data_IF_069358745214
#
_entry.id   IF_069358745214
#
_cell.length_a   1.000
_cell.length_b   1.000
_cell.length_c   1.000
_cell.angle_alpha   90.00
_cell.angle_beta   90.00
_cell.angle_gamma   90.00
#
_symmetry.space_group_name_H-M   'P 1'
#
loop_
_entity.id
_entity.type
_entity.pdbx_description
1 polymer ?
#
# COMPACT_ATOMS: atom_id res chain seq x y z
N UNK A 1 39.91 -1.92 6.89
CA UNK A 1 38.55 -2.25 7.24
C UNK A 1 38.16 -0.70 6.40
N UNK A 2 37.53 -0.85 5.27
CA UNK A 2 36.65 0.54 4.51
C UNK A 2 35.42 0.16 5.07
N UNK A 3 35.33 1.88 6.33
CA UNK A 3 34.38 1.62 6.69
C UNK A 3 32.82 1.95 5.82
N UNK A 4 31.97 1.40 5.03
CA UNK A 4 31.61 1.52 4.42
C UNK A 4 30.25 2.86 5.18
N UNK A 5 30.01 4.08 4.22
CA UNK A 5 29.61 5.11 4.68
C UNK A 5 28.01 5.01 4.10
N UNK A 6 27.58 4.74 5.57
CA UNK A 6 26.21 4.85 5.85
C UNK A 6 25.64 6.41 5.00
N UNK A 7 24.60 5.52 3.94
CA UNK A 7 23.64 6.37 3.26
C UNK A 7 22.71 7.62 4.23
N UNK A 8 23.05 8.49 4.11
CA UNK A 8 22.26 9.88 5.46
C UNK A 8 20.68 9.72 4.94
N UNK A 9 19.77 9.72 5.66
CA UNK A 9 17.96 9.97 5.42
C UNK A 9 18.10 10.97 4.76
N UNK A 10 18.66 12.13 4.37
CA UNK A 10 18.60 13.96 3.81
C UNK A 10 19.07 13.35 2.29
N UNK A 11 20.73 12.52 1.96
CA UNK A 11 20.92 12.09 0.28
C UNK A 11 19.46 11.41 -0.44
N UNK A 12 18.99 10.24 0.69
CA UNK A 12 18.05 9.53 0.23
C UNK A 12 16.91 10.35 -0.35
N UNK A 13 16.09 11.16 1.09
CA UNK A 13 14.97 12.00 0.42
C UNK A 13 15.61 12.81 -0.80
N UNK A 14 16.20 13.16 -0.67
CA UNK A 14 16.87 14.38 -2.00
C UNK A 14 17.47 13.44 -3.58
N UNK A 15 17.53 12.25 -3.61
CA UNK A 15 17.47 10.88 -4.40
C UNK A 15 16.43 10.34 -5.10
N UNK A 16 16.32 10.27 -6.47
CA UNK A 16 15.32 9.58 -7.22
C UNK A 16 16.09 8.28 -7.75
N UNK A 17 15.16 7.12 -7.13
CA UNK A 17 15.48 5.61 -7.39
C UNK A 17 14.80 5.29 -8.36
N UNK A 18 15.39 4.38 -9.38
CA UNK A 18 14.60 3.42 -10.42
C UNK A 18 14.60 2.46 -10.35
N UNK A 19 13.89 1.41 -9.92
CA UNK A 19 12.96 1.01 -9.27
C UNK A 19 13.06 2.00 -7.73
N UNK A 20 11.83 2.85 -7.13
CA UNK A 20 12.35 3.62 -5.86
C UNK A 20 12.56 2.24 -4.96
N UNK A 21 13.49 2.97 -3.93
CA UNK A 21 14.00 1.95 -2.70
C UNK A 21 13.24 2.18 -1.63
N UNK A 22 13.03 1.49 -0.38
CA UNK A 22 12.98 1.74 0.86
C UNK A 22 14.77 2.34 1.38
N UNK A 23 14.34 2.66 2.66
CA UNK A 23 15.34 3.26 3.36
C UNK A 23 15.32 2.88 4.99
N UNK A 24 15.68 1.90 5.29
CA UNK A 24 15.98 1.32 6.29
C UNK A 24 17.36 1.09 7.24
N UNK A 25 17.19 2.05 8.22
CA UNK A 25 18.44 2.46 9.03
C UNK A 25 19.87 2.56 8.84
N UNK A 26 19.92 2.98 7.24
CA UNK A 26 20.74 3.17 6.44
C UNK A 26 21.47 2.60 5.22
N UNK A 27 20.34 1.48 5.24
CA UNK A 27 20.57 1.06 4.08
C UNK A 27 18.50 1.08 2.97
N UNK A 28 19.74 0.94 1.49
CA UNK A 28 18.45 0.97 0.39
C UNK A 28 18.46 -0.58 0.21
N UNK A 29 16.67 -0.64 0.49
CA UNK A 29 15.97 -2.04 0.35
C UNK A 29 15.22 -2.21 -0.99
N UNK A 30 15.80 -3.15 -1.51
CA UNK A 30 14.77 -3.16 -3.25
C UNK A 30 13.10 -3.44 -2.74
N UNK A 31 12.09 -3.20 -3.33
CA UNK A 31 10.73 -3.89 -3.34
C UNK A 31 10.70 -4.56 -4.17
N UNK A 32 10.32 -5.68 -3.92
CA UNK A 32 9.75 -6.93 -4.73
C UNK A 32 9.11 -6.26 -5.94
N UNK A 33 9.20 -6.38 -7.14
CA UNK A 33 8.47 -6.25 -7.89
C UNK A 33 7.07 -7.20 -8.40
N UNK A 34 5.74 -5.95 -8.35
CA UNK A 34 4.36 -6.52 -8.48
C UNK A 34 4.60 -7.61 -9.67
N UNK A 35 3.76 -8.72 -9.81
CA UNK A 35 3.47 -9.23 -11.02
C UNK A 35 2.07 -8.76 -11.14
N UNK A 36 1.45 -9.11 -12.15
CA UNK A 36 0.00 -8.81 -13.26
C UNK A 36 -1.13 -9.03 -11.71
N UNK A 37 -1.28 -9.62 -10.90
CA UNK A 37 -2.37 -9.52 -9.73
C UNK A 37 -2.13 -8.39 -8.93
N UNK A 38 -0.64 -8.37 -8.45
CA UNK A 38 -0.39 -7.31 -7.37
C UNK A 38 -0.53 -6.06 -8.35
N UNK A 39 -0.18 -5.49 -9.62
CA UNK A 39 -0.34 -4.27 -9.99
C UNK A 39 -1.93 -3.89 -10.56
N UNK A 40 -2.30 -5.23 -10.70
CA UNK A 40 -4.22 -4.67 -11.04
C UNK A 40 -4.67 -4.62 -10.09
N UNK A 41 -4.36 -5.28 -8.90
CA UNK A 41 -5.00 -4.79 -7.96
C UNK A 41 -4.88 -3.88 -7.39
N UNK A 42 -3.85 -3.42 -7.08
CA UNK A 42 -3.19 -1.78 -6.91
C UNK A 42 -3.99 -0.95 -7.73
N UNK A 43 -4.31 -1.00 -8.95
CA UNK A 43 -5.29 0.13 -9.54
C UNK A 43 -6.69 -0.15 -9.80
N UNK A 44 -7.29 -1.51 -9.16
CA UNK A 44 -8.41 -1.60 -8.90
C UNK A 44 -8.73 -1.27 -7.64
N UNK A 45 -8.02 -1.39 -6.46
CA UNK A 45 -8.10 -0.24 -5.18
C UNK A 45 -7.80 1.03 -5.49
N UNK A 46 -6.70 1.48 -6.03
CA UNK A 46 -6.61 3.15 -6.31
C UNK A 46 -8.28 3.49 -6.90
N UNK A 47 -8.48 2.57 -7.92
CA UNK A 47 -9.76 3.19 -8.70
C UNK A 47 -11.24 3.50 -7.52
N UNK A 48 -11.08 2.93 -6.63
CA UNK A 48 -12.33 2.44 -6.00
C UNK A 48 -12.47 3.24 -4.84
N UNK A 49 -11.22 3.93 -4.36
CA UNK A 49 -10.64 5.10 -3.21
C UNK A 49 -10.40 6.46 -4.36
N UNK A 50 -10.49 6.67 -5.03
CA UNK A 50 -10.62 7.61 -6.13
C UNK A 50 -11.81 8.25 -6.52
N UNK A 51 -12.75 7.13 -6.61
CA UNK A 51 -14.22 7.48 -7.12
C UNK A 51 -15.16 7.55 -5.63
N UNK A 52 -14.07 7.02 -4.45
CA UNK A 52 -14.90 7.62 -3.35
C UNK A 52 -14.48 8.92 -2.65
N UNK A 53 -13.53 9.54 -3.02
CA UNK A 53 -12.80 10.24 -2.73
C UNK A 53 -13.75 11.94 -1.57
N UNK A 54 -14.35 12.01 -2.74
CA UNK A 54 -15.37 13.16 -2.50
C UNK A 54 -16.04 12.79 -1.49
N UNK A 55 -16.64 11.73 -1.25
CA UNK A 55 -17.91 11.05 -0.62
C UNK A 55 -17.78 11.20 0.95
N UNK A 56 -16.17 10.42 1.03
CA UNK A 56 -15.29 9.97 2.39
C UNK A 56 -14.60 10.74 2.67
N UNK A 57 -14.32 12.19 1.72
CA UNK A 57 -13.55 13.22 2.15
C UNK A 57 -12.04 13.10 2.61
N UNK A 58 -11.91 11.95 1.27
CA UNK A 58 -10.14 11.53 1.74
C UNK A 58 -9.65 11.87 0.04
N UNK A 59 -8.13 11.47 0.26
CA UNK A 59 -7.87 11.10 -0.90
C UNK A 59 -6.44 10.09 -0.96
N UNK A 60 -6.08 9.27 -1.71
CA UNK A 60 -5.57 8.21 -2.26
C UNK A 60 -4.45 8.35 -2.23
N UNK A 61 -2.82 7.71 -2.99
CA UNK A 61 -2.08 7.73 -3.40
C UNK A 61 -1.68 6.61 -3.08
N UNK A 62 -0.63 6.04 -4.43
CA UNK A 62 0.10 4.68 -4.50
C UNK A 62 1.62 4.93 -4.20
N UNK A 63 2.37 4.19 -3.65
CA UNK A 63 3.93 4.63 -3.24
C UNK A 63 4.35 5.61 -2.84
N UNK A 64 3.55 6.30 -1.97
CA UNK A 64 4.11 7.17 -1.40
C UNK A 64 5.81 6.60 -1.05
N UNK A 65 6.11 7.87 -0.55
CA UNK A 65 7.13 7.79 0.49
C UNK A 65 6.66 8.21 2.01
N UNK A 66 6.64 7.08 2.96
CA UNK A 66 6.34 7.31 3.96
C UNK A 66 7.81 7.31 5.33
N UNK A 67 7.99 8.33 6.02
CA UNK A 67 9.02 8.05 6.69
C UNK A 67 8.57 8.00 8.21
N UNK A 68 8.17 6.42 8.11
CA UNK A 68 8.11 5.68 9.29
C UNK A 68 8.57 6.07 10.85
N UNK A 69 9.84 6.37 10.55
CA UNK A 69 10.82 6.63 12.00
C UNK A 69 11.98 7.94 11.60
N UNK A 70 13.08 7.84 12.34
CA UNK A 70 14.03 8.63 11.98
C UNK A 70 14.84 8.32 11.04
N UNK A 71 14.95 6.76 10.56
CA UNK A 71 16.14 6.21 10.08
C UNK A 71 15.44 5.16 9.17
N UNK A 72 13.99 5.79 9.08
CA UNK A 72 13.36 4.60 8.17
C UNK A 72 12.17 5.32 7.54
N UNK A 73 11.95 5.03 5.94
CA UNK A 73 11.31 5.47 5.06
C UNK A 73 10.98 4.28 3.98
N UNK A 74 9.41 3.74 4.49
CA UNK A 74 8.69 2.95 3.81
C UNK A 74 7.75 3.20 2.48
N UNK A 75 7.46 2.41 1.64
CA UNK A 75 6.84 2.85 0.31
C UNK A 75 5.66 1.92 0.10
N UNK A 76 4.93 2.32 0.99
CA UNK A 76 3.31 0.88 0.94
C UNK A 76 2.68 1.14 -0.24
N UNK A 77 1.87 0.28 -0.83
CA UNK A 77 1.12 0.29 -1.72
C UNK A 77 0.61 1.34 -1.75
N UNK A 78 -0.50 1.65 -1.39
CA UNK A 78 -1.78 2.53 -1.44
C UNK A 78 -1.59 3.27 0.43
N UNK A 79 -1.76 4.22 0.48
CA UNK A 79 -2.16 5.65 1.27
C UNK A 79 -3.78 6.10 1.39
N UNK A 80 -3.82 6.00 2.29
CA UNK A 80 -5.44 6.73 2.68
C UNK A 80 -5.58 7.54 3.16
N UNK A 81 -5.30 8.89 3.07
CA UNK A 81 -5.46 9.98 3.45
C UNK A 81 -6.55 10.96 4.13
N UNK A 82 -6.41 12.17 5.08
CA UNK A 82 -7.81 13.07 5.04
C UNK A 82 -7.49 13.77 3.42
N UNK A 83 -8.73 14.30 3.11
CA UNK A 83 -8.63 15.13 1.42
C UNK A 83 -7.78 16.82 1.93
N UNK A 84 -7.25 17.28 1.29
CA UNK A 84 -6.31 18.07 1.23
C UNK A 84 -5.08 18.10 0.76
N UNK A 85 -4.42 19.26 0.99
CA UNK A 85 -2.96 19.54 0.13
C UNK A 85 -1.88 18.58 1.24
N UNK A 86 -1.11 17.19 0.50
CA UNK A 86 -0.21 16.24 0.86
C UNK A 86 1.39 16.69 0.75
N UNK A 87 2.05 16.63 1.41
CA UNK A 87 3.51 16.80 1.13
C UNK A 87 4.25 15.76 0.56
N UNK A 88 5.01 16.02 -0.11
CA UNK A 88 6.36 15.04 -1.06
C UNK A 88 6.54 13.65 -0.14
N UNK A 89 7.05 14.02 1.24
CA UNK A 89 6.79 12.56 1.77
C UNK A 89 6.06 12.66 3.05
N UNK A 90 5.29 11.41 3.22
CA UNK A 90 4.55 11.85 4.21
C UNK A 90 5.38 11.21 5.61
N UNK A 91 5.28 11.97 6.91
CA UNK A 91 5.52 12.74 8.06
C UNK A 91 4.28 12.13 9.68
N UNK A 92 3.42 12.36 8.77
CA UNK A 92 1.78 12.02 9.58
C UNK A 92 1.43 10.73 9.38
N UNK A 93 0.47 9.80 10.16
CA UNK A 93 0.23 9.32 10.09
C UNK A 93 -1.13 9.08 9.39
N UNK A 94 -1.31 8.25 7.91
CA UNK A 94 -2.62 8.32 7.13
C UNK A 94 -3.59 7.36 8.26
N UNK A 95 -4.79 7.59 7.27
CA UNK A 95 -5.68 6.77 7.75
C UNK A 95 -5.98 5.21 7.52
N UNK A 96 -5.38 5.16 6.25
CA UNK A 96 -4.70 3.73 5.91
C UNK A 96 -3.64 3.24 4.99
N UNK A 97 -3.04 2.78 5.24
CA UNK A 97 -2.18 2.16 4.79
C UNK A 97 -2.64 0.57 3.85
N UNK A 98 -2.29 0.26 3.03
CA UNK A 98 -2.75 -1.24 2.28
C UNK A 98 -1.09 -1.73 1.66
N UNK A 99 -0.57 -2.98 1.97
CA UNK A 99 0.02 -3.93 0.81
C UNK A 99 -0.65 -5.04 0.62
N UNK A 100 -0.22 -5.15 -0.43
CA UNK A 100 -0.66 -5.97 -1.47
C UNK A 100 0.77 -7.32 -1.60
N UNK A 101 0.50 -8.30 -1.36
CA UNK A 101 1.69 -9.19 -1.28
C UNK A 101 1.75 -9.50 -3.02
N UNK A 102 3.02 -9.72 -2.95
CA UNK A 102 3.86 -10.21 -3.92
C UNK A 102 4.44 -11.48 -3.93
N UNK A 103 4.37 -12.47 -5.09
CA UNK A 103 4.18 -14.02 -5.04
C UNK A 103 5.77 -14.32 -3.82
N UNK A 104 7.03 -13.25 -4.04
CA UNK A 104 8.42 -13.41 -3.03
C UNK A 104 7.73 -13.01 -1.96
N UNK A 105 6.84 -12.14 -1.55
CA UNK A 105 7.19 -11.40 -0.32
C UNK A 105 5.96 -12.53 0.64
N UNK A 106 6.79 -12.36 2.04
CA UNK A 106 6.47 -13.46 2.99
C UNK A 106 5.61 -12.59 3.79
N UNK A 107 4.21 -13.01 4.39
CA UNK A 107 3.67 -12.61 5.72
C UNK A 107 4.57 -11.71 6.94
N UNK A 108 5.55 -12.37 7.50
CA UNK A 108 6.17 -12.29 7.94
C UNK A 108 7.21 -10.33 7.75
N UNK A 109 7.44 -10.54 6.16
CA UNK A 109 8.02 -9.07 5.71
C UNK A 109 6.99 -8.26 6.00
N UNK A 110 5.85 -8.30 5.49
CA UNK A 110 4.65 -7.70 5.45
C UNK A 110 4.62 -6.97 7.15
N UNK A 111 4.49 -8.35 7.78
CA UNK A 111 4.10 -8.10 9.29
C UNK A 111 4.92 -7.28 9.75
N UNK A 112 6.50 -6.97 9.71
CA UNK A 112 7.70 -5.94 9.56
C UNK A 112 7.46 -4.62 9.20
N UNK A 113 6.73 -4.41 7.96
CA UNK A 113 6.46 -3.49 7.68
C UNK A 113 5.13 -2.95 8.38
N UNK A 114 4.02 -3.07 8.29
CA UNK A 114 3.19 -3.17 9.32
C UNK A 114 3.19 -2.53 10.69
N UNK A 115 4.06 -3.29 11.35
CA UNK A 115 4.88 -2.70 12.65
C UNK A 115 5.63 -1.62 12.42
N UNK A 116 6.26 -1.02 11.64
CA UNK A 116 6.48 0.17 11.46
C UNK A 116 5.41 0.77 11.04
N UNK A 117 4.61 1.02 10.22
CA UNK A 117 3.18 2.18 10.10
C UNK A 117 2.89 2.12 11.57
N UNK A 118 2.62 0.98 12.59
CA UNK A 118 1.72 0.93 13.44
C UNK A 118 2.53 2.19 14.74
N UNK A 119 3.91 2.07 14.76
CA UNK A 119 4.98 2.85 15.25
C UNK A 119 4.98 4.30 15.17
N UNK A 120 4.15 4.53 13.57
CA UNK A 120 4.10 5.82 13.42
C UNK A 120 3.07 6.57 14.31
N UNK A 121 2.33 5.53 13.82
CA UNK A 121 0.91 5.98 14.80
C UNK A 121 -0.10 5.54 13.71
N UNK A 122 -0.14 4.56 12.59
CA UNK A 122 -0.91 4.31 11.82
C UNK A 122 -2.16 3.66 12.79
N UNK A 123 -3.62 3.77 12.79
CA UNK A 123 -4.43 2.78 13.46
C UNK A 123 -4.91 1.84 12.52
N UNK A 124 -4.71 1.35 11.28
CA UNK A 124 -5.24 0.74 10.64
C UNK A 124 -4.40 0.27 8.85
N UNK A 125 -4.15 -0.60 9.17
CA UNK A 125 -3.31 -1.66 8.41
C UNK A 125 -4.18 -2.67 8.12
N UNK A 126 -3.93 -2.35 6.34
CA UNK A 126 -4.68 -3.81 5.56
C UNK A 126 -3.16 -4.46 4.63
N UNK A 127 -3.48 -6.19 5.11
CA UNK A 127 -2.72 -6.94 4.24
C UNK A 127 -3.63 -7.59 3.07
N UNK A 128 -3.72 -7.66 1.41
CA UNK A 128 -4.28 -8.30 0.73
C UNK A 128 -3.00 -9.06 -0.15
N UNK A 129 -3.45 -10.20 0.50
CA UNK A 129 -2.63 -11.32 -1.09
C UNK A 129 -3.81 -11.40 -1.89
N UNK A 130 -3.81 -11.51 -3.50
CA UNK A 130 -4.32 -11.30 -4.60
C UNK A 130 -4.27 -12.96 -5.22
N UNK A 131 -3.01 -13.56 -4.24
CA UNK A 131 -3.32 -14.98 -5.00
C UNK A 131 -4.14 -16.34 -4.23
N UNK A 132 -4.10 -16.02 -2.99
CA UNK A 132 -5.45 -16.62 -1.60
C UNK A 132 -6.37 -16.14 -2.22
N UNK A 133 -6.56 -15.08 -2.68
CA UNK A 133 -7.53 -13.52 -2.52
C UNK A 133 -8.57 -13.83 -0.83
N UNK A 134 -7.46 -13.43 -0.42
CA UNK A 134 -7.26 -13.37 1.16
C UNK A 134 -7.59 -11.89 1.73
N UNK A 135 -8.16 -11.13 2.64
CA UNK A 135 -7.48 -10.19 3.22
C UNK A 135 -7.20 -10.08 4.75
N UNK A 136 -6.65 -9.33 5.36
CA UNK A 136 -5.95 -9.64 6.83
C UNK A 136 -5.72 -7.95 7.53
N UNK A 137 -6.73 -7.41 8.23
CA UNK A 137 -6.87 -5.88 8.92
C UNK A 137 -6.24 -5.86 9.99
N UNK A 138 -5.19 -5.25 10.33
CA UNK A 138 -5.05 -5.19 11.84
C UNK A 138 -5.45 -3.08 11.93
N UNK A 139 -6.09 -3.61 13.20
CA UNK A 139 -6.48 -2.25 14.08
C UNK A 139 -6.31 -2.39 15.45
N UNK A 140 -5.08 -0.92 15.68
CA UNK A 140 -3.95 -0.85 16.74
C UNK A 140 -3.39 -1.94 16.87
N UNK A 141 -3.41 -2.84 17.61
CA UNK A 141 -2.52 -4.08 17.51
C UNK A 141 -3.13 -5.48 16.90
N UNK A 142 -4.19 -5.29 17.10
CA UNK A 142 -5.15 -7.11 16.41
C UNK A 142 -5.44 -6.96 15.03
N UNK A 143 -5.08 -8.31 14.58
CA UNK A 143 -5.24 -8.65 13.02
C UNK A 143 -6.50 -9.48 13.03
N UNK A 144 -7.33 -9.21 12.22
CA UNK A 144 -8.41 -9.53 11.78
C UNK A 144 -8.52 -10.24 10.01
N UNK A 145 -8.65 -11.35 9.83
CA UNK A 145 -8.81 -11.69 8.52
C UNK A 145 -10.39 -11.74 7.90
N UNK A 146 -10.60 -11.11 7.33
CA UNK A 146 -12.19 -10.56 6.42
C UNK A 146 -12.02 -10.71 5.07
N UNK A 147 -13.32 -10.50 4.32
CA UNK A 147 -13.54 -10.15 3.01
C UNK A 147 -14.30 -9.54 2.64
N UNK A 148 -14.62 -8.45 3.88
CA UNK A 148 -14.63 -7.07 3.90
C UNK A 148 -13.68 -5.96 5.10
N UNK A 149 -12.93 -5.60 4.61
CA UNK A 149 -12.10 -4.49 5.54
C UNK A 149 -12.53 -3.07 5.74
N UNK A 150 -12.88 -2.85 6.40
CA UNK A 150 -12.79 -1.35 7.05
C UNK A 150 -12.33 -0.89 7.82
N UNK A 151 -12.08 0.79 7.77
CA UNK A 151 -11.26 1.05 8.79
C UNK A 151 -12.33 2.16 9.82
N UNK A 152 -12.55 1.72 11.05
CA UNK A 152 -13.62 2.15 12.20
C UNK A 152 -13.94 3.15 12.47
N UNK A 153 -15.45 3.24 12.71
CA UNK A 153 -15.39 4.59 12.47
C UNK A 153 -15.77 5.75 11.41
N UNK A 154 -15.25 5.06 10.59
CA UNK A 154 -15.22 6.08 9.23
C UNK A 154 -16.42 5.29 8.19
N UNK A 155 -16.60 5.98 7.05
CA UNK A 155 -17.43 5.13 5.83
C UNK A 155 -16.68 4.27 5.11
N UNK A 156 -14.72 4.52 5.19
CA UNK A 156 -14.08 3.78 4.29
C UNK A 156 -14.55 2.36 4.41
N UNK A 157 -14.50 1.59 3.21
CA UNK A 157 -14.10 0.02 3.33
C UNK A 157 -14.01 -0.36 1.96
N UNK A 158 -13.63 -2.07 1.76
CA UNK A 158 -13.42 -2.76 0.13
C UNK A 158 -14.35 -3.96 1.06
N UNK A 159 -15.20 -4.30 -0.06
CA UNK A 159 -15.47 -5.59 -0.49
C UNK A 159 -14.35 -6.40 -1.28
N UNK A 160 -13.76 -7.22 -1.08
CA UNK A 160 -12.29 -8.19 -1.50
C UNK A 160 -12.88 -8.96 -2.60
N UNK A 161 -13.94 -9.27 -2.49
CA UNK A 161 -14.59 -10.18 -3.93
C UNK A 161 -14.65 -9.48 -4.91
N UNK A 162 -15.30 -8.47 -4.69
CA UNK A 162 -15.58 -7.52 -6.08
C UNK A 162 -14.11 -6.95 -6.47
N UNK A 163 -13.26 -6.78 -5.37
CA UNK A 163 -11.65 -6.24 -5.86
C UNK A 163 -11.17 -7.64 -6.79
N UNK A 164 -10.97 -8.57 -5.96
CA UNK A 164 -10.51 -9.86 -6.77
C UNK A 164 -10.92 -10.59 -8.24
N UNK A 165 -12.31 -10.12 -8.83
CA UNK A 165 -13.44 -10.41 -9.51
C UNK A 165 -12.93 -9.69 -10.81
N UNK A 166 -12.54 -7.97 -10.60
CA UNK A 166 -11.49 -7.52 -11.21
C UNK A 166 -10.20 -7.55 -11.60
N UNK A 167 -9.34 -8.33 -11.27
CA UNK A 167 -7.83 -8.80 -11.62
C UNK A 167 -8.49 -9.34 -12.73
N UNK A 168 -8.73 -10.09 -13.00
CA UNK A 168 -9.03 -10.48 -14.45
C UNK A 168 -10.37 -10.90 -15.09
N UNK A 169 -11.12 -9.70 -15.55
CA UNK A 169 -12.50 -9.69 -16.12
C UNK A 169 -12.63 -10.43 -16.92
N UNK A 170 -13.74 -11.06 -17.51
CA UNK A 170 -13.79 -11.59 -18.77
C UNK A 170 -13.70 -10.91 -20.06
N UNK A 171 -13.02 -11.47 -20.82
CA UNK A 171 -12.67 -10.76 -22.15
C UNK A 171 -14.78 -9.91 -22.81
N UNK A 172 -14.34 -8.82 -23.00
CA UNK A 172 -15.94 -8.50 -24.01
C UNK A 172 -16.13 -9.27 -25.16
N UNK A 173 -17.09 -9.80 -25.06
CA UNK A 173 -17.74 -9.91 -26.24
C UNK A 173 -17.05 -9.67 -27.34
N UNK A 174 -17.02 -10.30 -28.62
CA UNK A 174 -16.62 -9.81 -29.83
C UNK A 174 -18.13 -9.41 -30.31
N UNK A 175 -18.41 -7.92 -30.46
CA UNK A 175 -19.40 -7.96 -31.52
C UNK A 175 -19.29 -9.05 -33.01
N UNK A 176 -20.44 -9.57 -33.07
CA UNK A 176 -20.51 -10.61 -33.77
C UNK A 176 -20.94 -9.42 -35.21
N UNK A 177 -19.84 -9.13 -36.53
CA UNK A 177 -20.10 -8.98 -37.34
C UNK A 177 -21.65 -8.88 -37.92
N UNK A 178 -22.19 -7.85 -37.80
CA UNK A 178 -23.51 -7.64 -38.42
C UNK A 178 -23.44 -7.76 -39.70
N UNK A 179 -24.19 -8.80 -40.42
CA UNK A 179 -24.40 -9.48 -41.92
C UNK A 179 -24.90 -8.50 -42.09
#
# INVERSE_FOLDING_TARGET
>A
MATQTQLSISEYLETSYRPDREYIDGELRERNVGKWEHARLQMVLGAWFYNHESEWHITGSTEQRTKVAGKRVRIPDLVILKAGRQPDVLVDPPLLIIEILSPDDTYSDTEERAADYQRMGVETVWIIDPQTRTGRMCVGSSWTSAMRLEVPGTPIYVELAAMFDQINPPALAEDEPSA
#
